data_IF_465589667075
#
_entry.id   IF_465589667075
#
_cell.length_a   1.000
_cell.length_b   1.000
_cell.length_c   1.000
_cell.angle_alpha   90.00
_cell.angle_beta   90.00
_cell.angle_gamma   90.00
#
_symmetry.space_group_name_H-M   'P 1'
#
loop_
_entity.id
_entity.type
_entity.pdbx_description
1 polymer ?
#
# COMPACT_ATOMS: atom_id res chain seq x y z
N UNK A 1 20.88 11.02 -4.81
CA UNK A 1 20.95 11.60 -5.90
C UNK A 1 20.19 11.30 -6.93
N UNK A 2 20.04 10.99 -8.30
CA UNK A 2 18.85 10.12 -8.95
C UNK A 2 18.17 8.64 -7.95
N UNK A 3 19.03 7.94 -7.28
CA UNK A 3 18.18 7.03 -6.24
C UNK A 3 17.35 7.31 -6.11
N UNK A 4 17.41 8.66 -5.04
CA UNK A 4 16.01 9.12 -4.51
C UNK A 4 14.66 9.25 -4.88
N UNK A 5 14.84 9.25 -6.29
CA UNK A 5 13.69 9.51 -7.34
C UNK A 5 13.34 8.35 -8.27
N UNK A 6 14.00 7.01 -7.56
CA UNK A 6 13.82 6.14 -8.70
C UNK A 6 12.64 5.37 -8.55
N UNK A 7 11.53 5.73 -7.79
CA UNK A 7 9.81 5.26 -7.60
C UNK A 7 9.34 6.42 -7.68
N UNK A 8 9.74 8.03 -8.37
CA UNK A 8 9.17 8.78 -8.31
C UNK A 8 7.58 8.59 -9.37
N UNK A 9 6.53 8.91 -9.30
CA UNK A 9 5.21 8.83 -9.34
C UNK A 9 4.80 7.29 -9.56
N UNK A 10 5.26 6.35 -8.99
CA UNK A 10 4.94 5.42 -9.03
C UNK A 10 3.97 5.06 -7.45
N UNK A 11 2.81 4.19 -7.51
CA UNK A 11 2.27 3.63 -6.18
C UNK A 11 1.89 2.75 -6.23
N UNK A 12 2.55 2.28 -5.01
CA UNK A 12 2.50 0.76 -4.18
C UNK A 12 1.65 0.62 -3.02
N UNK A 13 0.84 -0.86 -3.14
CA UNK A 13 0.16 -0.77 -2.14
C UNK A 13 1.24 -2.21 -1.62
N UNK A 14 0.67 -2.12 -0.19
CA UNK A 14 1.96 -3.14 0.62
C UNK A 14 0.68 -3.81 1.70
N UNK A 15 0.20 -5.03 1.57
CA UNK A 15 -0.52 -5.30 2.66
C UNK A 15 0.36 -5.74 3.79
N UNK A 16 -0.80 -5.61 4.93
CA UNK A 16 -0.01 -5.73 6.10
C UNK A 16 1.48 -4.93 6.62
N UNK A 17 1.45 -3.66 6.12
CA UNK A 17 2.05 -2.20 5.92
C UNK A 17 2.17 -1.83 7.11
N UNK A 18 1.85 -1.95 8.04
CA UNK A 18 1.69 -1.60 9.57
C UNK A 18 2.67 -1.83 10.46
N UNK A 19 3.43 -2.85 9.88
CA UNK A 19 4.20 -3.05 10.77
C UNK A 19 5.02 -4.26 10.74
N UNK A 20 6.43 -4.81 11.01
CA UNK A 20 7.23 -5.66 10.76
C UNK A 20 8.08 -5.13 9.27
N UNK A 21 7.74 -6.50 8.51
CA UNK A 21 8.62 -6.18 6.90
C UNK A 21 7.78 -5.44 6.24
N UNK A 22 6.53 -5.51 5.87
CA UNK A 22 5.45 -4.78 5.41
C UNK A 22 5.98 -3.09 5.82
N UNK A 23 6.31 -2.93 7.14
CA UNK A 23 6.44 -1.75 7.22
C UNK A 23 8.21 -1.16 6.65
N UNK A 24 8.99 -1.94 6.93
CA UNK A 24 10.27 -1.52 6.31
C UNK A 24 10.22 -1.46 4.88
N UNK A 25 9.39 -2.65 4.20
CA UNK A 25 9.50 -2.50 2.74
C UNK A 25 8.57 -1.13 2.40
N UNK A 26 8.26 -0.61 3.19
CA UNK A 26 7.14 0.94 3.21
C UNK A 26 8.20 1.86 3.01
N UNK A 27 8.47 1.34 4.34
CA UNK A 27 9.72 2.77 4.56
C UNK A 27 11.17 2.87 3.02
N UNK A 28 11.29 2.02 2.46
CA UNK A 28 12.21 1.53 1.25
C UNK A 28 11.58 2.29 0.22
N UNK A 29 10.10 1.90 -0.20
CA UNK A 29 9.50 2.68 -1.09
C UNK A 29 9.68 4.30 -1.05
N UNK A 30 8.76 4.39 -0.05
CA UNK A 30 8.86 5.80 0.36
C UNK A 30 10.42 6.65 0.01
N UNK A 31 11.64 6.26 0.67
CA UNK A 31 12.11 6.78 0.83
C UNK A 31 12.92 7.07 -0.96
N UNK A 32 12.30 6.39 -1.92
CA UNK A 32 13.02 6.19 -3.73
C UNK A 32 11.94 7.12 -3.57
N UNK A 33 10.43 7.95 -3.47
CA UNK A 33 10.15 8.48 -3.94
C UNK A 33 8.45 7.87 -4.31
N UNK A 34 8.50 6.73 -3.97
CA UNK A 34 7.10 6.29 -3.76
C UNK A 34 5.76 6.85 -3.79
N UNK A 35 4.44 6.77 -3.93
CA UNK A 35 3.29 6.85 -2.86
C UNK A 35 3.08 5.88 -2.62
N UNK A 36 3.01 5.62 -1.28
CA UNK A 36 2.92 4.16 -0.55
C UNK A 36 1.44 4.17 -0.35
N UNK A 37 1.05 3.08 -0.66
CA UNK A 37 -0.70 2.99 0.04
C UNK A 37 -0.59 1.56 1.00
N UNK A 38 -1.14 1.74 2.25
CA UNK A 38 -0.83 0.49 3.19
C UNK A 38 -2.27 0.24 3.68
N UNK A 39 -2.31 -1.30 3.81
CA UNK A 39 -3.66 -1.58 4.54
C UNK A 39 -3.37 -2.66 5.09
N UNK A 40 -4.46 -2.74 6.17
CA UNK A 40 -4.67 -3.82 7.16
C UNK A 40 -5.90 -3.54 8.23
N UNK A 41 -5.46 -4.59 9.22
CA UNK A 41 -7.29 -4.43 9.92
C UNK A 41 -6.96 -3.27 11.27
N UNK A 42 -6.12 -3.18 11.47
CA UNK A 42 -5.82 -2.16 12.57
C UNK A 42 -5.49 -0.61 12.36
N UNK A 43 -6.74 0.12 11.99
CA UNK A 43 -6.12 1.68 11.35
C UNK A 43 -5.28 2.32 12.42
N UNK A 44 -5.67 2.59 13.61
CA UNK A 44 -4.42 2.85 14.65
C UNK A 44 -2.95 2.84 14.09
N UNK A 45 -2.68 1.39 14.08
CA UNK A 45 -0.94 0.93 13.52
C UNK A 45 -0.89 1.43 12.49
N UNK A 46 -2.09 1.44 11.62
CA UNK A 46 -1.31 1.81 10.15
C UNK A 46 -1.21 3.33 10.12
N UNK A 47 -2.06 4.12 10.66
CA UNK A 47 -1.83 5.73 10.78
C UNK A 47 -0.65 5.66 11.81
N UNK A 48 -0.56 5.49 12.93
CA UNK A 48 0.99 5.76 13.38
C UNK A 48 2.14 5.69 12.35
N UNK A 49 2.30 4.45 11.68
CA UNK A 49 3.37 3.62 11.13
C UNK A 49 3.35 5.22 9.77
N UNK A 50 2.26 5.29 8.69
CA UNK A 50 2.10 6.33 7.82
C UNK A 50 2.84 8.02 8.35
N UNK A 51 2.46 8.24 9.93
CA UNK A 51 2.76 9.27 10.44
C UNK A 51 4.21 8.93 10.67
N UNK A 52 4.65 8.02 11.00
CA UNK A 52 6.21 7.70 11.48
C UNK A 52 7.20 8.06 10.11
N UNK A 53 6.53 7.05 9.27
CA UNK A 53 7.20 7.17 7.71
C UNK A 53 7.31 8.62 7.00
N UNK A 54 6.54 9.07 6.84
CA UNK A 54 6.43 10.55 6.33
C UNK A 54 6.92 11.23 7.35
N UNK A 55 7.04 11.22 8.78
CA UNK A 55 7.66 12.29 9.69
C UNK A 55 9.70 11.80 9.32
N UNK A 56 10.00 10.47 8.85
CA UNK A 56 11.31 10.44 8.36
C UNK A 56 11.82 10.96 7.23
N UNK A 57 10.61 10.88 6.08
CA UNK A 57 11.33 11.17 4.35
C UNK A 57 10.00 11.84 3.90
N UNK A 58 9.11 12.80 4.30
CA UNK A 58 8.47 13.34 3.42
C UNK A 58 7.47 12.27 2.52
N UNK A 59 6.96 13.24 1.61
CA UNK A 59 6.57 12.05 0.87
C UNK A 59 4.67 11.88 1.06
N UNK A 60 4.48 10.36 0.43
CA UNK A 60 2.46 10.17 0.82
C UNK A 60 2.10 8.89 1.10
N UNK A 61 2.35 8.69 2.00
CA UNK A 61 1.37 7.02 2.35
C UNK A 61 -0.31 7.27 2.94
N UNK A 62 -0.72 6.68 2.87
CA UNK A 62 -2.03 6.62 2.52
C UNK A 62 -2.72 5.10 3.82
N UNK A 63 -3.51 5.28 4.42
CA UNK A 63 -3.78 4.19 4.97
C UNK A 63 -5.51 3.51 4.45
N UNK A 64 -5.64 2.08 4.50
CA UNK A 64 -6.82 1.29 4.14
C UNK A 64 -7.00 0.49 5.15
N UNK A 65 -7.54 0.54 6.16
CA UNK A 65 -8.68 -0.45 7.06
C UNK A 65 -9.30 -1.23 6.29
N UNK A 66 -8.78 -2.18 6.72
CA UNK A 66 -9.56 -3.50 5.94
C UNK A 66 -9.04 -4.85 6.41
N UNK A 67 -10.03 -5.76 6.49
CA UNK A 67 -10.15 -7.28 6.60
C UNK A 67 -10.03 -7.88 5.54
N UNK A 68 -9.29 -8.26 5.24
CA UNK A 68 -8.82 -8.99 3.95
C UNK A 68 -9.33 -10.48 3.36
N UNK A 69 -9.85 -11.14 5.02
CA UNK A 69 -10.76 -12.16 4.38
C UNK A 69 -11.91 -11.71 4.15
N UNK A 70 -12.55 -10.42 4.28
CA UNK A 70 -13.52 -9.99 3.61
C UNK A 70 -13.55 -9.37 2.37
N UNK A 71 -14.25 -10.53 1.26
CA UNK A 71 -14.15 -10.23 -0.05
C UNK A 71 -14.79 -9.16 -0.39
N UNK A 72 -15.71 -8.51 0.11
CA UNK A 72 -16.37 -7.27 -0.18
C UNK A 72 -15.67 -6.19 0.21
N UNK A 73 -15.03 -5.95 1.47
CA UNK A 73 -14.32 -5.03 1.98
C UNK A 73 -13.29 -5.08 0.90
N UNK A 74 -12.69 -6.03 0.27
CA UNK A 74 -11.32 -6.06 -0.60
C UNK A 74 -11.79 -5.72 -1.44
N UNK A 75 -12.75 -6.06 -2.17
CA UNK A 75 -13.04 -4.92 -3.67
C UNK A 75 -13.56 -3.65 -3.50
N UNK A 76 -14.07 -3.27 -2.45
CA UNK A 76 -14.52 -1.83 -2.52
C UNK A 76 -13.06 -0.67 -2.35
N UNK A 77 -12.41 -1.52 -1.26
CA UNK A 77 -10.96 -0.80 -1.29
C UNK A 77 -10.06 -0.99 -2.52
N UNK A 78 -10.09 -2.01 -2.90
CA UNK A 78 -9.35 -1.83 -3.89
C UNK A 78 -10.12 -1.10 -5.34
N UNK A 79 -11.64 -1.33 -5.45
CA UNK A 79 -12.06 -0.16 -6.58
C UNK A 79 -11.59 1.49 -5.67
N UNK A 80 -11.63 1.97 -4.87
CA UNK A 80 -11.42 2.76 -4.11
C UNK A 80 -9.63 3.29 -4.46
N UNK A 81 -9.21 2.47 -4.36
CA UNK A 81 -7.59 2.71 -4.48
C UNK A 81 -7.33 3.04 -6.42
N UNK A 82 -8.19 1.82 -6.86
CA UNK A 82 -8.17 2.50 -8.54
C UNK A 82 -8.50 3.74 -9.20
N UNK A 83 -9.73 3.63 -8.34
CA UNK A 83 -10.46 5.28 -8.60
C UNK A 83 -9.31 6.81 -8.40
N UNK A 84 -8.56 6.30 -7.39
CA UNK A 84 -7.49 7.59 -7.27
C UNK A 84 -6.18 7.59 -8.43
N UNK A 85 -5.96 6.15 -8.65
CA UNK A 85 -4.92 6.21 -9.68
C UNK A 85 -4.64 4.74 -9.65
N UNK A 86 -3.12 4.50 -10.88
CA UNK A 86 -3.16 3.16 -11.13
C UNK A 86 -2.48 2.59 -9.99
N UNK A 87 -2.24 1.11 -9.56
CA UNK A 87 -1.62 0.76 -9.03
C UNK A 87 0.24 0.36 -9.55
N UNK A 88 1.21 0.56 -9.53
CA UNK A 88 2.23 -0.12 -10.01
C UNK A 88 2.79 -0.81 -9.65
N UNK A 89 2.82 -1.09 -8.36
CA UNK A 89 3.21 -2.30 -7.44
C UNK A 89 2.41 -3.06 -6.82
N UNK A 90 2.48 -4.18 -6.16
CA UNK A 90 1.45 -5.04 -5.25
C UNK A 90 2.43 -5.69 -4.21
N UNK A 91 2.91 -5.55 -3.56
CA UNK A 91 3.54 -6.37 -2.10
C UNK A 91 2.84 -7.02 -1.27
N UNK A 92 2.50 -8.48 -1.06
CA UNK A 92 1.29 -8.79 -0.48
C UNK A 92 2.09 -9.73 0.52
N UNK A 93 1.82 -9.01 1.61
CA UNK A 93 2.66 -9.40 3.39
C UNK A 93 1.90 -10.04 3.89
N UNK A 94 0.41 -10.34 3.57
CA UNK A 94 -0.52 -10.96 3.88
C UNK A 94 -1.00 -12.12 3.15
N UNK A 95 -2.04 -12.73 3.84
CA UNK A 95 -2.78 -13.54 3.41
C UNK A 95 -2.80 -13.87 1.66
N UNK A 96 -2.71 -14.96 1.31
CA UNK A 96 -2.93 -15.24 -0.28
C UNK A 96 -4.45 -14.90 -0.90
N UNK A 97 -5.46 -15.06 -0.05
CA UNK A 97 -6.71 -14.57 -0.52
C UNK A 97 -6.65 -12.97 -1.21
N UNK A 98 -6.01 -12.17 -0.57
CA UNK A 98 -5.62 -10.66 -1.12
C UNK A 98 -5.12 -10.87 -2.48
N UNK A 99 -4.45 -11.82 -2.87
CA UNK A 99 -3.52 -11.80 -4.29
C UNK A 99 -4.89 -12.33 -5.02
N UNK A 100 -5.68 -13.05 -4.94
CA UNK A 100 -6.59 -13.31 -5.90
C UNK A 100 -7.59 -12.58 -6.21
N UNK A 101 -7.86 -12.02 -4.99
CA UNK A 101 -8.40 -10.63 -5.40
C UNK A 101 -8.18 -9.81 -6.31
N UNK A 102 -7.01 -9.43 -5.78
CA UNK A 102 -6.40 -8.49 -6.59
C UNK A 102 -6.25 -8.82 -8.43
N UNK A 103 -5.91 -9.80 -8.42
CA UNK A 103 -5.70 -10.52 -9.92
C UNK A 103 -7.31 -10.48 -10.97
N UNK A 104 -7.99 -10.29 -10.15
CA UNK A 104 -9.67 -10.61 -10.61
C UNK A 104 -9.49 -9.25 -11.28
N UNK A 105 -9.21 -8.68 -10.62
CA UNK A 105 -9.23 -6.81 -11.03
C UNK A 105 -8.01 -5.95 -11.84
N UNK A 106 -7.30 -6.84 -12.25
CA UNK A 106 -5.78 -6.31 -12.29
C UNK A 106 -5.78 -5.49 -13.60
N UNK A 107 -6.58 -6.50 -14.42
CA UNK A 107 -7.20 -5.91 -16.22
C UNK A 107 -7.48 -4.75 -15.83
N UNK A 108 -8.19 -4.27 -14.50
CA UNK A 108 -8.55 -2.93 -14.79
C UNK A 108 -7.88 -1.51 -14.64
N UNK A 109 -6.43 -2.23 -13.92
CA UNK A 109 -5.82 -1.45 -13.05
C UNK A 109 -4.45 -1.65 -13.36
N UNK A 110 -4.10 -2.77 -13.64
CA UNK A 110 -2.36 -2.72 -14.19
C UNK A 110 -2.23 -2.89 -15.45
#
# INVERSE_FOLDING_TARGET
>A
MFKEDLLKGKRILVTGGGSGLGKEMSRYFLKYGAEVLICGRRVGVLEDTAKELMDENGGSVKCYGLDIRGAQDVDNTINEIFEEGPIHGLVNNAAGNFISRTQDLSHRGF
#
